data_IF_290776610501
#
_entry.id   IF_290776610501
#
_cell.length_a   1.000
_cell.length_b   1.000
_cell.length_c   1.000
_cell.angle_alpha   90.00
_cell.angle_beta   90.00
_cell.angle_gamma   90.00
#
_symmetry.space_group_name_H-M   'P 1'
#
loop_
_entity.id
_entity.type
_entity.pdbx_description
1 polymer ?
#
# COMPACT_ATOMS: atom_id res chain seq x y z
N UNK A 1 2.65 -27.41 25.41
CA UNK A 1 2.01 -26.52 24.67
C UNK A 1 0.87 -25.76 25.12
N UNK A 2 1.34 -24.05 25.59
CA UNK A 2 -0.19 -23.33 25.78
C UNK A 2 -1.22 -23.98 24.96
N UNK A 3 -2.38 -23.77 25.96
CA UNK A 3 -4.16 -23.68 24.83
C UNK A 3 -3.65 -22.20 23.87
N UNK A 4 -3.59 -22.82 22.76
CA UNK A 4 -3.87 -21.43 21.71
C UNK A 4 -4.96 -21.49 21.08
N UNK A 5 -6.44 -21.97 21.68
CA UNK A 5 -8.01 -21.09 21.49
C UNK A 5 -7.76 -19.94 21.71
N UNK A 6 -7.86 -19.23 21.14
CA UNK A 6 -8.61 -17.81 20.78
C UNK A 6 -10.18 -18.01 21.43
N UNK A 7 -10.38 -16.68 22.90
CA UNK A 7 -11.22 -16.55 23.19
C UNK A 7 -12.69 -16.65 22.40
N UNK A 8 -13.76 -16.54 22.74
CA UNK A 8 -15.11 -17.59 22.56
C UNK A 8 -15.31 -16.05 21.98
N UNK A 9 -15.06 -14.68 22.54
CA UNK A 9 -15.40 -13.62 22.36
C UNK A 9 -14.26 -12.61 21.54
N UNK A 10 -13.42 -13.66 20.69
CA UNK A 10 -12.26 -12.49 20.31
C UNK A 10 -13.08 -12.10 18.68
N UNK A 11 -12.48 -10.97 18.07
CA UNK A 11 -12.75 -9.96 17.52
C UNK A 11 -11.88 -10.21 16.57
N UNK A 12 -11.96 -9.83 14.94
CA UNK A 12 -10.76 -9.98 14.01
C UNK A 12 -11.13 -8.54 12.84
N UNK A 13 -10.16 -7.65 12.77
CA UNK A 13 -10.18 -6.38 12.06
C UNK A 13 -9.63 -6.90 10.71
N UNK A 14 -10.41 -6.81 9.88
CA UNK A 14 -10.07 -6.50 8.26
C UNK A 14 -10.22 -5.35 7.67
N UNK A 15 -9.36 -4.76 6.70
CA UNK A 15 -9.40 -3.40 6.52
C UNK A 15 -9.44 -3.70 4.65
N UNK A 16 -9.69 -2.54 3.35
CA UNK A 16 -9.30 -2.69 2.62
C UNK A 16 -9.05 -1.50 2.12
N UNK A 17 -8.01 -0.55 1.62
CA UNK A 17 -7.27 0.13 1.12
C UNK A 17 -7.24 0.15 -0.21
N UNK A 18 -9.00 0.77 -0.69
CA UNK A 18 -9.25 0.76 -2.25
C UNK A 18 -8.79 1.81 -2.90
N UNK A 19 -9.15 2.55 -4.36
CA UNK A 19 -8.99 3.21 -4.78
C UNK A 19 -9.48 4.94 -4.71
N UNK A 20 -11.00 4.35 -3.97
CA UNK A 20 -12.22 5.34 -3.98
C UNK A 20 -12.27 5.93 -2.28
N UNK A 21 -11.96 4.39 -1.10
CA UNK A 21 -12.40 4.64 -0.18
C UNK A 21 -11.08 3.49 0.38
N UNK A 22 -10.92 4.07 1.94
CA UNK A 22 -10.47 3.00 2.88
C UNK A 22 -11.78 2.21 3.88
N UNK A 23 -12.00 0.92 3.91
CA UNK A 23 -13.02 0.14 4.75
C UNK A 23 -12.54 -0.94 5.92
N UNK A 24 -12.96 -0.42 6.73
CA UNK A 24 -12.77 -1.31 7.85
C UNK A 24 -14.01 -2.62 8.21
N UNK A 25 -13.82 -3.46 8.48
CA UNK A 25 -15.05 -4.51 9.17
C UNK A 25 -14.41 -5.65 10.38
N UNK A 26 -14.80 -5.46 11.41
CA UNK A 26 -15.06 -6.17 12.07
C UNK A 26 -15.73 -7.46 12.92
N UNK A 27 -14.94 -8.69 12.38
CA UNK A 27 -15.92 -10.02 12.37
C UNK A 27 -15.66 -10.54 13.90
N UNK A 28 -17.03 -11.15 14.44
CA UNK A 28 -16.78 -12.13 15.92
C UNK A 28 -16.34 -13.22 15.27
N UNK A 29 -16.31 -14.18 16.14
CA UNK A 29 -15.24 -15.69 16.29
C UNK A 29 -16.43 -16.86 15.35
N UNK A 30 -17.63 -15.55 14.91
CA UNK A 30 -18.64 -16.94 14.30
C UNK A 30 -18.91 -16.49 12.94
N UNK A 31 -17.57 -15.60 12.08
CA UNK A 31 -17.28 -14.72 11.01
C UNK A 31 -19.03 -13.94 11.12
N UNK A 32 -19.43 -13.17 12.02
CA UNK A 32 -20.64 -12.50 11.56
C UNK A 32 -19.94 -11.13 12.01
N UNK A 33 -20.39 -9.70 10.92
CA UNK A 33 -19.62 -7.99 11.22
C UNK A 33 -20.37 -8.02 12.46
N UNK A 34 -19.70 -7.65 13.00
CA UNK A 34 -20.45 -6.69 14.20
C UNK A 34 -20.09 -5.37 13.98
N UNK A 35 -19.18 -4.73 13.40
CA UNK A 35 -18.78 -3.16 12.86
C UNK A 35 -18.78 -2.90 11.92
N UNK A 36 -18.55 -2.08 10.76
CA UNK A 36 -18.03 -1.60 9.60
C UNK A 36 -18.04 -0.13 9.58
N UNK A 37 -17.01 0.51 9.40
CA UNK A 37 -16.67 1.63 8.99
C UNK A 37 -16.08 2.14 7.27
N UNK A 38 -16.44 2.67 6.89
CA UNK A 38 -15.51 3.60 5.58
C UNK A 38 -15.56 5.32 5.33
N UNK A 39 -14.45 5.43 4.94
CA UNK A 39 -14.12 6.86 4.32
C UNK A 39 -13.95 6.74 2.99
N UNK A 40 -14.55 7.56 2.63
CA UNK A 40 -14.70 8.04 1.06
C UNK A 40 -13.80 9.06 0.73
N UNK A 41 -12.65 8.67 0.17
CA UNK A 41 -11.84 10.40 -0.10
C UNK A 41 -11.99 11.62 -0.69
N UNK A 42 -12.81 11.76 -1.22
CA UNK A 42 -13.91 12.22 -2.27
C UNK A 42 -14.88 13.37 -1.09
N UNK A 43 -15.22 12.66 0.01
CA UNK A 43 -16.34 13.52 0.49
C UNK A 43 -15.63 13.81 1.86
N UNK A 44 -15.24 12.48 2.32
CA UNK A 44 -15.02 12.45 3.88
C UNK A 44 -13.27 13.66 4.00
N UNK A 45 -12.63 13.27 2.90
CA UNK A 45 -11.37 14.19 2.86
C UNK A 45 -11.46 15.25 1.91
N UNK A 46 -12.28 16.00 1.82
CA UNK A 46 -12.73 16.53 0.24
C UNK A 46 -11.00 18.40 0.31
N UNK A 47 -9.86 18.30 1.52
CA UNK A 47 -9.15 19.28 1.38
C UNK A 47 -7.78 18.24 0.38
N UNK A 48 -7.96 17.22 -0.04
CA UNK A 48 -7.19 16.40 -1.40
C UNK A 48 -7.45 16.84 -2.16
N UNK A 49 -8.75 17.21 -2.88
CA UNK A 49 -9.49 17.82 -4.05
C UNK A 49 -9.11 16.55 -4.93
N UNK A 50 -9.30 15.02 -4.60
CA UNK A 50 -9.41 13.93 -5.58
C UNK A 50 -10.45 14.24 -6.33
N UNK A 51 -10.15 12.90 -6.90
CA UNK A 51 -11.84 12.69 -8.41
C UNK A 51 -11.81 10.91 -7.89
N UNK A 52 -12.89 10.68 -7.50
CA UNK A 52 -12.72 9.23 -7.57
C UNK A 52 -11.31 8.68 -6.88
N UNK A 53 -10.74 9.13 -5.69
CA UNK A 53 -10.24 8.83 -5.21
C UNK A 53 -8.41 9.38 -5.54
N UNK A 54 -8.56 9.96 -6.42
CA UNK A 54 -6.91 10.12 -7.69
C UNK A 54 -6.81 11.44 -7.85
N UNK A 55 -5.50 11.83 -8.40
CA UNK A 55 -5.06 12.65 -9.04
C UNK A 55 -5.23 12.25 -10.83
N UNK A 56 -5.61 12.59 -11.72
CA UNK A 56 -5.09 12.68 -13.41
C UNK A 56 -4.31 13.64 -13.51
N UNK A 57 -3.15 13.24 -14.11
CA UNK A 57 -2.00 14.42 -14.52
C UNK A 57 -2.69 15.40 -15.77
N UNK A 58 -2.53 16.20 -15.98
CA UNK A 58 -3.02 16.81 -17.47
C UNK A 58 -1.86 17.24 -18.34
N UNK A 59 -0.59 16.93 -17.40
CA UNK A 59 0.98 17.51 -18.03
C UNK A 59 1.43 16.10 -18.63
N UNK A 60 0.84 14.95 -17.67
CA UNK A 60 1.81 13.64 -18.22
C UNK A 60 0.89 12.73 -18.71
N UNK A 61 0.40 12.44 -19.94
CA UNK A 61 -0.32 11.50 -20.33
C UNK A 61 -0.22 10.07 -20.12
N UNK A 62 -1.66 9.43 -19.28
CA UNK A 62 -1.71 8.21 -18.23
C UNK A 62 -0.98 8.24 -17.12
N UNK A 63 -0.80 9.57 -16.62
CA UNK A 63 -0.14 9.31 -15.06
C UNK A 63 -1.09 9.35 -14.09
N UNK A 64 -1.28 8.82 -13.17
CA UNK A 64 -2.28 8.71 -12.79
C UNK A 64 -1.66 7.97 -10.77
N UNK A 65 -2.29 8.89 -10.10
CA UNK A 65 -1.62 9.37 -8.88
C UNK A 65 -2.52 9.22 -7.60
N UNK A 66 -2.22 8.89 -6.50
CA UNK A 66 -3.02 9.12 -5.09
C UNK A 66 -1.97 9.58 -4.39
N UNK A 67 -2.17 10.83 -2.97
CA UNK A 67 -1.51 11.33 -1.97
C UNK A 67 -1.42 10.10 -1.00
N UNK A 68 -0.23 10.28 -1.00
CA UNK A 68 -0.19 8.90 0.42
C UNK A 68 -0.11 9.30 1.33
N UNK A 69 -0.33 10.79 1.54
CA UNK A 69 -0.43 10.77 3.20
C UNK A 69 -2.24 10.60 3.63
N UNK A 70 -2.80 11.10 2.44
CA UNK A 70 -4.81 10.71 2.38
C UNK A 70 -4.60 9.60 3.10
N UNK A 71 -3.96 7.89 2.43
CA UNK A 71 -4.47 7.16 2.97
C UNK A 71 -4.09 7.16 4.39
N UNK A 72 -3.40 7.34 5.07
CA UNK A 72 -3.21 7.33 6.48
C UNK A 72 -3.90 8.72 6.79
N UNK A 73 -4.33 9.39 6.86
CA UNK A 73 -6.10 10.27 7.61
C UNK A 73 -6.79 9.55 7.20
N UNK A 74 -7.13 8.91 6.41
CA UNK A 74 -8.16 7.88 6.45
C UNK A 74 -8.26 7.04 7.32
N UNK A 75 -7.00 6.30 7.83
CA UNK A 75 -6.83 5.53 8.91
C UNK A 75 -6.94 5.71 10.05
N UNK A 76 -6.60 7.07 10.43
CA UNK A 76 -6.80 7.97 11.36
C UNK A 76 -8.40 8.10 11.61
N UNK A 77 -9.23 8.42 10.61
CA UNK A 77 -10.43 8.63 10.98
C UNK A 77 -11.32 7.51 10.73
N UNK A 78 -11.09 6.21 10.10
CA UNK A 78 -11.68 4.77 10.33
C UNK A 78 -11.58 4.76 11.81
N UNK A 79 -10.41 4.69 12.43
CA UNK A 79 -10.25 4.43 14.02
C UNK A 79 -11.37 5.43 14.89
N UNK A 80 -10.92 6.78 14.13
CA UNK A 80 -11.98 7.74 15.21
C UNK A 80 -13.88 7.42 14.79
N UNK A 81 -13.96 6.52 14.34
CA UNK A 81 -15.21 6.33 13.96
C UNK A 81 -15.31 4.83 14.50
N UNK A 82 -14.58 4.08 14.18
CA UNK A 82 -14.92 3.04 14.88
C UNK A 82 -15.29 2.90 16.98
N UNK A 83 -13.88 4.10 17.34
CA UNK A 83 -13.95 4.56 18.99
C UNK A 83 -15.48 5.15 19.23
N UNK A 84 -16.39 5.08 18.11
CA UNK A 84 -17.63 5.73 18.85
C UNK A 84 -18.96 4.53 18.40
N UNK A 85 -18.11 3.53 17.93
CA UNK A 85 -19.05 2.39 18.11
C UNK A 85 -18.44 1.41 19.62
N UNK A 86 -19.54 0.70 19.71
CA UNK A 86 -19.31 0.45 21.56
C UNK A 86 -18.54 -0.67 21.41
N UNK A 87 -17.43 -0.88 20.10
CA UNK A 87 -16.20 -1.84 19.88
C UNK A 87 -15.63 -1.68 21.23
N UNK A 88 -14.91 -2.71 21.51
CA UNK A 88 -14.01 -3.51 22.92
C UNK A 88 -12.41 -4.05 21.98
N UNK A 89 -11.24 -2.67 21.55
CA UNK A 89 -10.72 -2.85 20.65
C UNK A 89 -9.44 -3.87 21.59
N UNK A 90 -9.57 -4.16 23.46
CA UNK A 90 -9.24 -5.16 24.03
C UNK A 90 -9.00 -6.59 23.33
N UNK A 91 -10.25 -7.18 22.89
CA UNK A 91 -10.56 -8.32 22.11
C UNK A 91 -10.30 -8.95 20.63
N UNK A 92 -10.20 -7.46 19.78
CA UNK A 92 -9.59 -7.74 18.61
C UNK A 92 -7.71 -8.31 18.46
N UNK A 93 -8.07 -10.04 18.53
CA UNK A 93 -7.19 -11.00 18.15
C UNK A 93 -6.29 -11.05 17.04
N UNK A 94 -6.49 -10.15 16.35
CA UNK A 94 -5.68 -10.46 15.00
C UNK A 94 -6.23 -9.17 14.27
N UNK A 95 -5.18 -8.71 13.34
CA UNK A 95 -5.59 -7.55 12.08
C UNK A 95 -5.15 -7.93 10.71
N UNK A 96 -5.72 -7.61 9.73
CA UNK A 96 -4.93 -8.34 8.32
C UNK A 96 -5.94 -7.11 7.43
N UNK A 97 -5.67 -6.51 6.01
CA UNK A 97 -5.98 -6.39 4.90
C UNK A 97 -5.77 -6.41 3.89
N UNK A 98 -6.44 -5.82 2.70
CA UNK A 98 -6.42 -5.67 1.10
C UNK A 98 -5.82 -4.18 1.09
N UNK A 99 -5.12 -3.85 0.25
CA UNK A 99 -4.97 -2.66 -0.48
C UNK A 99 -4.96 -2.59 -2.25
N UNK A 100 -5.25 -1.76 -2.78
CA UNK A 100 -4.92 -1.65 -4.25
C UNK A 100 -3.77 -2.09 -4.83
N UNK A 101 -3.54 -3.07 -5.75
CA UNK A 101 -2.55 -3.60 -6.07
C UNK A 101 -1.82 -3.01 -7.10
N UNK A 102 -0.44 -3.34 -7.35
CA UNK A 102 0.36 -2.65 -8.10
C UNK A 102 1.14 -0.95 -7.28
N UNK A 103 0.00 -0.22 -6.53
CA UNK A 103 0.14 1.26 -6.40
C UNK A 103 1.22 0.98 -5.52
N UNK A 104 2.44 1.62 -4.87
CA UNK A 104 3.72 2.20 -4.59
C UNK A 104 3.66 3.11 -3.76
N UNK A 105 4.42 2.63 -2.01
CA UNK A 105 4.64 4.02 -1.83
C UNK A 105 6.07 3.74 -1.16
N UNK A 106 7.15 5.28 -1.16
CA UNK A 106 8.43 5.13 -1.45
C UNK A 106 8.41 6.00 -0.34
N UNK A 107 8.96 4.92 1.02
CA UNK A 107 9.81 5.77 2.49
C UNK A 107 10.71 6.45 2.25
N UNK A 108 10.76 7.81 2.54
CA UNK A 108 12.11 8.90 2.79
C UNK A 108 13.21 7.96 4.31
N UNK A 109 14.25 8.47 3.65
CA UNK A 109 15.45 7.52 4.61
C UNK A 109 15.09 8.58 5.81
N UNK A 110 14.98 7.37 7.21
CA UNK A 110 15.07 8.24 8.22
C UNK A 110 13.63 7.52 8.80
N UNK A 111 12.37 7.23 8.05
CA UNK A 111 11.22 6.97 8.49
C UNK A 111 10.57 5.69 9.46
N UNK A 112 11.87 4.64 8.86
CA UNK A 112 12.05 3.65 10.34
C UNK A 112 11.99 4.23 11.62
N UNK A 113 12.60 5.29 11.94
CA UNK A 113 12.62 5.72 13.24
C UNK A 113 11.41 6.43 13.25
N UNK A 114 10.74 7.21 12.60
CA UNK A 114 9.06 7.97 12.78
C UNK A 114 8.33 7.05 12.95
N UNK A 115 8.10 5.56 12.20
CA UNK A 115 7.15 4.52 12.60
C UNK A 115 7.63 4.23 13.86
N UNK A 116 8.58 3.46 14.28
CA UNK A 116 9.14 3.17 16.10
C UNK A 116 9.10 4.03 16.70
N UNK A 117 9.05 5.49 16.20
CA UNK A 117 8.20 6.47 17.88
C UNK A 117 7.20 7.08 17.58
N UNK A 118 5.81 6.55 17.30
CA UNK A 118 5.00 7.46 17.44
C UNK A 118 3.74 7.23 18.40
N UNK A 119 3.68 8.68 18.74
CA UNK A 119 3.10 9.25 19.73
C UNK A 119 1.30 8.78 20.16
N UNK A 120 1.10 7.89 20.93
CA UNK A 120 -0.16 7.44 20.46
C UNK A 120 -1.44 8.63 21.14
N UNK A 121 -0.84 9.53 21.47
CA UNK A 121 -1.69 11.00 21.50
C UNK A 121 -2.05 11.84 20.46
N UNK A 122 -0.93 11.35 19.06
CA UNK A 122 -1.07 12.33 18.28
C UNK A 122 -1.56 11.58 16.78
N UNK A 123 -2.45 12.04 16.01
CA UNK A 123 -3.02 11.31 14.64
C UNK A 123 -1.75 10.82 14.03
N UNK A 124 -1.72 9.83 13.09
CA UNK A 124 -0.47 9.74 12.45
C UNK A 124 -0.56 10.34 11.65
N UNK A 125 -1.34 10.86 10.79
CA UNK A 125 -1.34 12.12 9.39
C UNK A 125 -0.15 13.26 9.97
N UNK A 126 -0.63 13.46 11.59
CA UNK A 126 0.31 15.02 11.41
C UNK A 126 2.01 14.61 11.38
N UNK A 127 2.09 13.17 11.81
CA UNK A 127 3.54 12.43 12.30
C UNK A 127 4.35 11.89 11.38
N UNK A 128 3.63 11.56 10.21
CA UNK A 128 3.93 10.65 8.94
C UNK A 128 3.72 12.02 7.52
N UNK A 129 3.81 13.30 7.88
CA UNK A 129 3.65 14.31 6.77
C UNK A 129 5.02 13.79 5.88
N UNK A 130 6.18 14.32 6.49
CA UNK A 130 7.39 14.24 5.70
C UNK A 130 7.75 12.53 5.80
N UNK A 131 7.09 11.55 6.00
CA UNK A 131 8.02 10.36 5.90
C UNK A 131 8.03 9.65 4.59
N UNK A 132 7.35 10.63 3.22
CA UNK A 132 7.71 10.05 2.21
C UNK A 132 8.49 10.68 1.04
N UNK A 133 9.00 9.89 0.59
CA UNK A 133 10.11 10.79 -0.68
C UNK A 133 9.42 11.51 -1.58
N UNK A 134 8.54 10.49 -2.27
CA UNK A 134 7.32 10.50 -3.48
C UNK A 134 6.09 11.07 -2.69
N UNK A 135 5.62 12.23 -3.05
CA UNK A 135 4.14 12.29 -1.98
C UNK A 135 2.97 12.19 -2.39
N UNK A 136 2.99 11.36 -4.43
CA UNK A 136 1.99 10.89 -5.08
C UNK A 136 2.46 9.53 -5.33
N UNK A 137 1.56 8.76 -5.14
CA UNK A 137 1.96 7.19 -5.03
C UNK A 137 1.26 6.85 -6.40
N UNK A 138 2.25 6.35 -7.34
CA UNK A 138 0.99 5.79 -8.52
C UNK A 138 0.88 4.56 -8.51
N UNK A 139 -0.86 4.33 -8.77
CA UNK A 139 -1.97 3.31 -8.21
C UNK A 139 -2.10 2.37 -9.72
N UNK A 140 -2.90 1.53 -9.56
CA UNK A 140 -3.04 0.47 -10.79
C UNK A 140 -3.32 1.23 -11.94
N UNK A 141 -4.31 2.43 -11.98
CA UNK A 141 -4.89 3.28 -13.09
C UNK A 141 -3.79 3.63 -13.98
N UNK A 142 -2.48 3.75 -13.47
CA UNK A 142 -0.87 4.43 -14.06
C UNK A 142 -1.05 3.34 -15.18
N UNK A 143 -0.92 4.28 -15.95
CA UNK A 143 -0.46 3.52 -17.84
C UNK A 143 0.84 4.74 -18.44
N UNK A 144 1.84 5.51 -17.87
CA UNK A 144 2.71 6.30 -18.33
C UNK A 144 3.99 5.76 -18.35
N UNK A 145 3.93 4.39 -18.22
CA UNK A 145 5.21 3.79 -18.31
C UNK A 145 5.57 2.43 -19.48
N UNK A 146 5.33 2.84 -20.46
CA UNK A 146 5.04 2.14 -21.69
C UNK A 146 6.62 2.10 -21.84
N UNK A 147 7.32 3.20 -22.25
CA UNK A 147 8.85 2.85 -22.27
C UNK A 147 9.51 1.97 -20.85
N UNK A 148 9.65 1.91 -20.17
CA UNK A 148 9.51 1.24 -18.86
C UNK A 148 9.46 -0.18 -18.94
N UNK A 149 8.57 -0.69 -19.53
CA UNK A 149 7.76 -1.83 -19.78
C UNK A 149 8.74 -2.65 -21.36
N UNK A 150 8.86 -1.85 -22.32
CA UNK A 150 9.58 -2.33 -23.21
C UNK A 150 11.03 -2.40 -22.39
N UNK A 151 11.63 -1.74 -21.82
CA UNK A 151 13.02 -1.65 -21.68
C UNK A 151 13.42 -2.96 -20.55
N UNK A 152 12.24 -3.35 -19.83
CA UNK A 152 12.20 -4.17 -18.67
C UNK A 152 12.01 -5.36 -19.59
N UNK A 153 11.26 -5.80 -20.44
CA UNK A 153 11.19 -6.83 -20.94
C UNK A 153 12.18 -7.48 -22.01
N UNK A 154 13.18 -6.29 -22.85
CA UNK A 154 14.02 -6.19 -23.43
C UNK A 154 15.64 -6.55 -22.58
N UNK A 155 15.79 -5.76 -21.22
CA UNK A 155 16.19 -6.56 -20.23
C UNK A 155 16.95 -8.24 -19.79
N UNK A 156 15.55 -8.38 -19.92
CA UNK A 156 15.08 -9.97 -19.19
C UNK A 156 15.39 -11.04 -20.76
N UNK A 157 15.35 -10.60 -21.50
CA UNK A 157 15.69 -11.49 -23.09
C UNK A 157 14.19 -11.69 -23.43
N UNK A 158 12.60 -10.55 -23.37
CA UNK A 158 11.87 -10.76 -24.04
C UNK A 158 10.55 -10.78 -22.93
N UNK A 159 9.36 -10.55 -23.63
CA UNK A 159 7.40 -10.62 -23.08
C UNK A 159 8.02 -11.91 -22.21
N UNK A 160 8.35 -12.84 -22.84
CA UNK A 160 8.14 -14.36 -22.81
C UNK A 160 8.39 -14.86 -21.25
N UNK A 161 9.97 -14.29 -21.53
CA UNK A 161 11.02 -14.54 -20.91
C UNK A 161 10.57 -14.04 -19.25
N UNK A 162 10.15 -12.47 -19.77
CA UNK A 162 9.64 -12.28 -18.06
C UNK A 162 8.57 -12.78 -17.73
N UNK A 163 7.49 -13.45 -18.31
CA UNK A 163 6.50 -13.92 -17.87
C UNK A 163 6.40 -15.62 -17.30
N UNK A 164 7.31 -15.74 -17.78
CA UNK A 164 8.36 -17.26 -17.37
C UNK A 164 8.94 -16.76 -15.34
N UNK A 165 9.43 -15.52 -15.60
CA UNK A 165 10.01 -15.36 -14.32
C UNK A 165 8.90 -15.39 -13.00
N UNK A 166 8.04 -14.04 -13.96
CA UNK A 166 7.06 -13.16 -12.85
C UNK A 166 5.78 -13.58 -13.01
N UNK A 167 5.68 -14.18 -13.66
CA UNK A 167 3.72 -14.88 -13.96
C UNK A 167 2.97 -13.70 -15.00
N UNK A 168 3.54 -12.56 -15.52
CA UNK A 168 3.10 -11.97 -16.38
C UNK A 168 4.27 -10.91 -17.06
N UNK A 169 4.07 -10.55 -19.02
CA UNK A 169 4.43 -9.45 -19.22
C UNK A 169 4.95 -8.32 -18.66
N UNK A 170 5.71 -7.38 -19.05
CA UNK A 170 5.60 -6.00 -18.61
C UNK A 170 4.11 -5.14 -18.65
N UNK A 171 3.66 -4.83 -17.83
CA UNK A 171 2.46 -3.89 -17.89
C UNK A 171 2.63 -2.69 -17.01
N UNK A 172 2.28 -1.16 -17.39
CA UNK A 172 2.21 -0.56 -17.21
C UNK A 172 1.96 0.17 -16.07
N UNK A 173 0.95 -0.41 -15.37
CA UNK A 173 0.83 -0.14 -13.99
C UNK A 173 1.34 -1.24 -12.85
N UNK A 174 2.23 -1.90 -13.76
CA UNK A 174 3.35 -2.53 -12.31
C UNK A 174 4.01 -2.18 -11.69
N UNK A 175 4.53 -2.86 -10.50
CA UNK A 175 4.72 -1.81 -9.51
C UNK A 175 6.63 -1.50 -9.88
N UNK A 176 7.36 -2.25 -10.60
CA UNK A 176 8.71 -2.55 -11.42
C UNK A 176 8.50 -1.24 -12.44
N UNK A 177 7.99 -1.06 -13.61
CA UNK A 177 7.84 -0.29 -14.28
C UNK A 177 7.76 1.40 -13.96
N UNK A 178 6.93 1.07 -12.63
CA UNK A 178 6.74 3.01 -11.83
C UNK A 178 7.64 2.90 -11.30
N UNK A 179 8.55 1.69 -10.47
CA UNK A 179 9.90 2.27 -9.87
C UNK A 179 10.91 2.68 -10.90
N UNK A 180 11.12 1.78 -11.89
CA UNK A 180 11.96 2.65 -13.09
C UNK A 180 11.94 4.04 -13.47
N UNK A 181 10.59 4.38 -13.74
CA UNK A 181 10.50 6.24 -14.03
C UNK A 181 10.74 6.74 -13.05
N UNK A 182 10.46 6.73 -11.64
CA UNK A 182 10.54 7.25 -10.88
C UNK A 182 11.99 7.06 -10.46
N UNK A 183 12.96 6.28 -10.66
CA UNK A 183 14.60 6.03 -10.75
C UNK A 183 14.86 7.05 -12.18
N UNK A 184 14.33 7.05 -13.56
CA UNK A 184 14.96 7.34 -14.61
C UNK A 184 14.91 9.19 -14.21
N UNK A 185 13.67 9.47 -13.89
CA UNK A 185 13.03 10.89 -13.81
C UNK A 185 12.92 11.39 -12.38
N UNK A 186 13.35 11.02 -11.44
CA UNK A 186 13.40 11.97 -9.97
C UNK A 186 14.64 10.83 -9.14
N UNK A 187 15.32 10.88 -9.64
CA UNK A 187 16.72 10.66 -9.28
C UNK A 187 17.36 10.84 -7.69
N UNK A 188 16.73 11.69 -7.15
CA UNK A 188 17.51 12.55 -5.83
C UNK A 188 16.03 11.73 -5.27
N UNK A 189 14.99 12.14 -5.30
CA UNK A 189 13.15 11.62 -4.96
C UNK A 189 13.84 9.63 -4.84
N UNK A 190 14.48 8.88 -5.34
CA UNK A 190 14.47 7.89 -5.58
C UNK A 190 15.84 7.45 -4.71
N UNK A 191 16.86 8.23 -4.90
CA UNK A 191 18.09 7.78 -3.80
C UNK A 191 17.97 8.20 -2.03
N UNK A 192 16.88 8.85 -2.01
CA UNK A 192 16.54 9.74 -0.86
C UNK A 192 15.22 8.14 0.18
N UNK A 193 14.97 7.50 -0.89
CA UNK A 193 13.77 6.27 -0.77
C UNK A 193 14.65 5.44 0.36
N UNK A 194 14.58 5.10 1.52
CA UNK A 194 15.22 3.56 2.04
C UNK A 194 14.24 2.47 2.08
N UNK A 195 13.33 2.81 1.73
CA UNK A 195 12.20 1.60 1.59
C UNK A 195 11.36 1.82 0.90
N UNK A 196 10.43 0.73 0.01
CA UNK A 196 9.45 0.21 -1.15
C UNK A 196 8.27 -0.23 -0.39
N UNK A 197 7.21 0.04 -0.93
CA UNK A 197 6.05 -1.26 -0.01
C UNK A 197 5.11 -0.81 -1.28
N UNK A 198 4.12 -1.83 -1.60
CA UNK A 198 2.61 -1.90 -1.96
C UNK A 198 1.78 -1.17 -1.22
N UNK A 199 1.05 -0.83 -1.41
CA UNK A 199 -0.21 -0.15 -0.73
C UNK A 199 -0.69 -1.31 0.51
N UNK A 200 -0.94 -2.54 0.48
CA UNK A 200 -1.62 -3.67 1.04
C UNK A 200 0.11 -3.79 2.20
N UNK A 201 1.10 -3.88 1.74
CA UNK A 201 2.48 -4.04 2.80
C UNK A 201 2.48 -2.51 3.82
N UNK A 202 2.47 -1.37 3.13
CA UNK A 202 2.32 0.23 3.74
C UNK A 202 1.39 -0.01 4.47
N UNK A 203 -0.54 -0.27 4.35
CA UNK A 203 -1.14 -0.03 5.49
C UNK A 203 -0.50 -1.20 6.52
N UNK A 204 -0.10 -2.33 6.30
CA UNK A 204 0.51 -3.29 7.32
C UNK A 204 1.75 -2.56 8.29
N UNK A 205 2.41 -1.72 7.49
CA UNK A 205 3.35 -1.16 7.82
C UNK A 205 2.74 0.03 9.63
N UNK A 206 2.00 0.61 9.12
CA UNK A 206 1.46 1.39 9.65
C UNK A 206 0.75 0.82 11.50
N UNK A 207 0.49 -0.45 11.16
CA UNK A 207 0.09 -1.27 12.21
C UNK A 207 1.15 -1.87 13.06
N UNK A 208 1.88 -2.08 12.25
CA UNK A 208 3.02 -2.79 13.04
C UNK A 208 3.90 -1.27 13.70
N UNK A 209 3.78 -0.14 13.13
CA UNK A 209 4.70 0.95 13.80
C UNK A 209 6.41 0.32 13.30
N UNK A 210 6.54 -0.29 11.94
CA UNK A 210 7.46 -0.62 11.44
C UNK A 210 7.22 -1.19 10.22
N UNK A 211 8.67 -1.74 9.33
CA UNK A 211 8.62 -2.06 8.30
C UNK A 211 7.94 -3.54 8.09
N UNK A 212 6.41 -3.77 7.17
CA UNK A 212 6.05 -4.76 6.93
C UNK A 212 6.73 -5.58 5.81
N UNK A 213 6.75 -6.73 5.44
CA UNK A 213 7.05 -7.23 4.28
C UNK A 213 6.06 -7.50 3.58
N UNK A 214 6.49 -7.19 2.06
CA UNK A 214 5.84 -7.52 0.54
C UNK A 214 5.34 -8.82 0.80
N UNK A 215 4.01 -9.07 0.99
CA UNK A 215 3.78 -10.90 0.70
C UNK A 215 3.46 -11.21 -0.95
N UNK A 216 4.02 -12.31 -0.98
CA UNK A 216 3.78 -13.23 -1.87
C UNK A 216 2.93 -13.01 -3.14
N UNK A 217 1.92 -13.09 -3.14
CA UNK A 217 0.31 -12.35 -3.68
C UNK A 217 0.70 -10.91 -4.48
N UNK A 218 -0.06 -10.13 -3.51
CA UNK A 218 0.40 -9.19 -3.95
C UNK A 218 2.25 -8.31 -4.46
N UNK A 219 2.99 -8.99 -3.90
CA UNK A 219 4.65 -9.55 -4.68
C UNK A 219 4.79 -9.27 -6.46
N UNK A 220 4.23 -11.01 -6.84
CA UNK A 220 3.56 -11.54 -8.31
C UNK A 220 3.59 -10.08 -8.98
N UNK A 221 2.61 -9.20 -8.50
CA UNK A 221 1.87 -8.14 -9.19
C UNK A 221 3.29 -6.62 -9.27
N UNK A 222 4.29 -7.23 -9.49
CA UNK A 222 5.52 -6.20 -9.55
C UNK A 222 5.85 -6.45 -10.66
N UNK A 223 6.33 -7.42 -11.55
CA UNK A 223 7.35 -7.87 -12.36
C UNK A 223 8.40 -7.57 -11.98
N UNK A 224 8.94 -8.04 -10.63
CA UNK A 224 10.25 -8.46 -9.84
C UNK A 224 10.43 -9.41 -8.99
N UNK A 225 9.71 -10.35 -8.76
CA UNK A 225 9.53 -11.59 -8.07
C UNK A 225 9.59 -12.26 -8.80
N UNK A 226 10.26 -13.74 -8.91
CA UNK A 226 10.15 -15.07 -9.95
C UNK A 226 9.32 -16.00 -8.76
N UNK A 227 7.90 -15.97 -9.19
CA UNK A 227 7.34 -16.71 -8.63
C UNK A 227 7.04 -18.10 -8.19
N UNK A 228 7.80 -19.04 -8.80
CA UNK A 228 8.49 -20.15 -8.76
C UNK A 228 9.12 -20.43 -7.27
N UNK A 229 10.02 -19.16 -7.15
CA UNK A 229 10.90 -19.12 -6.13
C UNK A 229 10.61 -18.62 -4.84
N UNK A 230 9.68 -17.82 -5.00
CA UNK A 230 9.02 -16.86 -4.17
C UNK A 230 9.77 -15.75 -3.71
N UNK A 231 10.55 -15.49 -4.42
CA UNK A 231 11.93 -14.54 -4.05
C UNK A 231 11.89 -13.81 -5.26
N UNK A 232 12.67 -12.00 -4.78
CA UNK A 232 12.88 -11.08 -6.09
C UNK A 232 13.98 -11.36 -7.15
N UNK A 233 13.77 -11.56 -8.37
CA UNK A 233 14.15 -12.15 -9.44
C UNK A 233 15.46 -11.65 -9.87
N UNK A 234 17.10 -11.31 -9.30
CA UNK A 234 17.84 -10.41 -9.97
C UNK A 234 17.88 -10.17 -11.69
N UNK A 235 17.72 -10.66 -12.27
CA UNK A 235 17.34 -10.41 -13.16
C UNK A 235 16.16 -9.05 -13.91
N UNK A 236 15.13 -9.46 -12.55
CA UNK A 236 14.10 -8.34 -12.66
C UNK A 236 14.23 -7.03 -11.96
N UNK A 237 15.14 -7.13 -11.18
CA UNK A 237 15.31 -6.27 -9.88
C UNK A 237 16.55 -5.44 -11.01
#
# INVERSE_FOLDING_TARGET
MGDLSLPNDALFLGFDSSTQSLKATVLDSNLVIVASEMIHFDSDLPHYKTKDGVYRDANVNGRIVSPTIMWVEALDLIFQRLSKSNLDFGKIAAVSGSGQQHGSVYWKKGSSALLSSLDPKKPLVDQLRDAFSVKESPIWMDCSTTAQCREIEKAVGGALELSKITGSRAYERYTGPQIRKIFETQQETYENTERISLVSSFMACLFLGAYACIDTTDGAGMNLMDIKQRAWSKAAL
#
